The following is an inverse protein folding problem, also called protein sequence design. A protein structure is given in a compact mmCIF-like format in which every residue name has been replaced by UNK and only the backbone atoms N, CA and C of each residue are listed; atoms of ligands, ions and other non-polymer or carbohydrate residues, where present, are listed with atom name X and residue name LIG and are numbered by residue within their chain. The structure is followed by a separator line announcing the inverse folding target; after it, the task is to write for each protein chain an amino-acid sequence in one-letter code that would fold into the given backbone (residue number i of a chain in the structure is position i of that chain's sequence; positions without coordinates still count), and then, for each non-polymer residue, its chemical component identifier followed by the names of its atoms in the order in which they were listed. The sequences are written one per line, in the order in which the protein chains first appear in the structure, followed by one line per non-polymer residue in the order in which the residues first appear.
data_IF_187623001957
#
_entry.id   IF_187623001957
#
_cell.length_a   1.000
_cell.length_b   1.000
_cell.length_c   1.000
_cell.angle_alpha   90.00
_cell.angle_beta   90.00
_cell.angle_gamma   90.00
#
_symmetry.space_group_name_H-M   'P 1'
#
loop_
_entity.id
_entity.type
_entity.pdbx_description
1 polymer ?
#
# COMPACT_ATOMS: atom_id res chain seq x y z
N UNK A 1 44.43 46.44 -55.16
CA UNK A 1 45.11 45.07 -54.09
C UNK A 1 44.08 45.07 -52.93
N UNK A 2 43.85 46.93 -52.72
CA UNK A 2 42.53 46.73 -51.36
C UNK A 2 41.44 46.22 -50.90
N UNK A 3 40.68 46.26 -52.43
CA UNK A 3 39.37 45.71 -52.39
C UNK A 3 38.91 44.18 -52.49
N UNK A 4 40.25 43.20 -52.74
CA UNK A 4 40.28 42.02 -52.52
C UNK A 4 40.26 41.36 -51.70
N UNK A 5 41.04 42.26 -50.07
CA UNK A 5 41.12 41.82 -49.41
C UNK A 5 39.97 42.12 -48.14
N UNK A 6 39.34 43.26 -48.67
CA UNK A 6 38.00 44.15 -47.81
C UNK A 6 37.00 42.94 -48.25
N UNK A 7 36.52 42.42 -49.18
CA UNK A 7 35.72 41.29 -49.36
C UNK A 7 36.25 39.99 -49.11
N UNK A 8 37.71 39.83 -48.86
CA UNK A 8 37.71 38.05 -47.99
C UNK A 8 37.38 38.57 -46.45
N UNK A 9 37.69 39.47 -45.48
CA UNK A 9 37.22 40.05 -44.86
C UNK A 9 35.38 39.44 -44.56
N UNK A 10 34.87 39.94 -45.07
CA UNK A 10 33.36 39.88 -45.01
C UNK A 10 32.66 38.65 -45.50
N UNK A 11 33.41 38.10 -46.22
CA UNK A 11 33.07 36.84 -46.74
C UNK A 11 33.17 35.74 -45.22
N UNK A 12 34.32 35.62 -44.90
CA UNK A 12 34.97 35.33 -43.47
C UNK A 12 33.98 35.56 -42.67
N UNK A 13 33.33 36.98 -42.05
CA UNK A 13 32.85 37.46 -41.06
C UNK A 13 31.43 36.46 -40.97
N UNK A 14 30.92 36.60 -42.51
CA UNK A 14 29.81 35.93 -42.90
C UNK A 14 29.40 34.62 -42.67
N UNK A 15 30.49 33.72 -43.10
CA UNK A 15 30.59 32.50 -42.85
C UNK A 15 30.91 32.10 -41.98
N UNK A 16 31.13 32.77 -40.65
CA UNK A 16 31.65 32.93 -39.17
C UNK A 16 30.05 33.03 -38.61
N UNK A 17 29.40 34.19 -38.81
CA UNK A 17 28.01 33.88 -38.43
C UNK A 17 26.96 32.76 -38.57
N UNK A 18 27.25 32.38 -40.10
CA UNK A 18 26.48 30.84 -40.46
C UNK A 18 26.40 30.33 -39.55
N UNK A 19 28.26 29.79 -39.02
CA UNK A 19 27.99 28.53 -38.75
C UNK A 19 27.83 28.84 -36.66
N UNK A 20 27.52 30.49 -36.28
CA UNK A 20 27.19 30.18 -35.22
C UNK A 20 25.56 30.09 -35.13
N UNK A 21 25.02 30.32 -35.99
CA UNK A 21 23.77 30.26 -36.28
C UNK A 21 23.08 28.64 -36.69
N UNK A 22 24.08 27.64 -37.15
CA UNK A 22 24.03 26.57 -37.11
C UNK A 22 24.34 26.00 -35.90
N UNK A 23 25.31 26.15 -35.21
CA UNK A 23 25.84 25.74 -33.64
C UNK A 23 23.91 26.03 -32.68
N UNK A 24 23.54 27.47 -32.99
CA UNK A 24 22.32 27.87 -32.20
C UNK A 24 21.19 26.83 -32.34
N UNK A 25 21.38 26.87 -33.53
CA UNK A 25 19.91 25.98 -34.15
C UNK A 25 20.20 24.49 -33.81
N UNK A 26 21.09 23.46 -33.56
CA UNK A 26 21.25 22.38 -33.25
C UNK A 26 21.01 22.42 -31.68
N UNK A 27 21.80 23.22 -31.35
CA UNK A 27 21.71 23.52 -29.40
C UNK A 27 20.13 23.29 -28.99
N UNK A 28 19.29 24.16 -29.76
CA UNK A 28 17.83 24.32 -29.69
C UNK A 28 17.08 23.02 -30.33
N UNK A 29 17.77 22.23 -30.78
CA UNK A 29 16.97 21.60 -31.44
C UNK A 29 16.97 20.02 -30.15
N UNK A 30 18.41 20.12 -29.69
CA UNK A 30 18.47 19.24 -28.69
C UNK A 30 17.93 19.39 -27.29
N UNK A 31 17.71 20.41 -26.83
CA UNK A 31 16.80 21.38 -25.98
C UNK A 31 15.13 21.27 -26.28
N UNK A 32 15.34 20.78 -27.72
CA UNK A 32 13.38 20.61 -27.76
C UNK A 32 13.05 19.33 -27.50
N UNK A 33 14.41 18.27 -27.93
CA UNK A 33 14.31 16.60 -28.07
C UNK A 33 14.26 16.25 -26.44
N UNK A 34 14.71 16.78 -25.58
CA UNK A 34 14.69 16.84 -24.03
C UNK A 34 13.54 17.04 -23.39
N UNK A 35 13.33 18.37 -23.32
CA UNK A 35 11.81 18.90 -23.27
C UNK A 35 10.62 18.35 -23.80
N UNK A 36 10.74 17.35 -25.13
CA UNK A 36 9.58 16.12 -25.45
C UNK A 36 9.47 15.20 -24.68
N UNK A 37 10.48 14.98 -24.56
CA UNK A 37 11.08 13.42 -23.74
C UNK A 37 10.39 13.38 -22.27
N UNK A 38 10.95 14.91 -21.72
CA UNK A 38 10.15 15.13 -19.97
C UNK A 38 9.10 15.28 -19.86
N UNK A 39 8.30 16.47 -20.82
CA UNK A 39 6.75 16.35 -21.60
C UNK A 39 6.00 14.80 -21.25
N UNK A 40 6.61 14.00 -22.25
CA UNK A 40 6.36 11.87 -22.39
C UNK A 40 6.04 11.99 -20.68
N UNK A 41 7.12 12.00 -19.93
CA UNK A 41 7.37 11.11 -18.68
C UNK A 41 6.17 12.03 -18.07
N UNK A 42 6.08 12.92 -18.20
CA UNK A 42 5.20 13.94 -17.16
C UNK A 42 3.93 12.81 -17.41
N UNK A 43 3.61 13.03 -18.59
CA UNK A 43 2.33 12.77 -19.52
C UNK A 43 1.62 11.25 -18.71
N UNK A 44 2.94 10.29 -18.91
CA UNK A 44 2.51 9.10 -17.91
C UNK A 44 2.05 8.99 -17.04
N UNK A 45 3.22 9.78 -15.65
CA UNK A 45 2.83 9.95 -14.27
C UNK A 45 1.44 10.18 -14.02
N UNK A 46 1.08 11.85 -15.18
CA UNK A 46 -0.28 12.01 -15.03
C UNK A 46 -1.40 10.98 -15.01
N UNK A 47 -0.99 9.92 -15.87
CA UNK A 47 -2.04 8.94 -16.21
C UNK A 47 -2.45 7.94 -15.41
N UNK A 48 -0.82 7.12 -14.19
CA UNK A 48 -0.97 6.45 -13.06
C UNK A 48 -1.15 7.37 -12.44
N UNK A 49 -1.02 8.74 -11.79
CA UNK A 49 -1.65 8.98 -10.54
C UNK A 49 -3.26 9.29 -9.99
N UNK A 50 -3.76 9.62 -12.18
CA UNK A 50 -5.27 9.65 -12.40
C UNK A 50 -6.07 8.38 -12.35
N UNK A 51 -5.21 7.12 -12.65
CA UNK A 51 -5.68 5.87 -12.19
C UNK A 51 -5.76 5.60 -10.75
N UNK A 52 -4.63 5.95 -9.83
CA UNK A 52 -4.47 6.13 -8.54
C UNK A 52 -5.64 6.62 -7.50
N UNK A 53 -5.81 7.51 -7.66
CA UNK A 53 -7.00 8.34 -7.34
C UNK A 53 -8.37 8.13 -7.86
N UNK A 54 -8.69 7.58 -8.55
CA UNK A 54 -9.83 6.47 -9.32
C UNK A 54 -9.93 5.47 -8.36
N UNK A 55 -8.71 4.53 -8.40
CA UNK A 55 -9.37 3.35 -7.10
C UNK A 55 -9.66 4.06 -6.11
N UNK A 56 -9.05 4.51 -5.39
CA UNK A 56 -9.06 5.01 -4.04
C UNK A 56 -10.55 5.81 -4.23
N UNK A 57 -11.44 6.90 -4.65
CA UNK A 57 -12.24 7.14 -5.33
C UNK A 57 -13.73 5.74 -5.25
N UNK A 58 -13.09 4.76 -5.94
CA UNK A 58 -14.12 3.72 -5.86
C UNK A 58 -14.52 2.84 -4.51
N UNK A 59 -12.91 3.24 -3.65
CA UNK A 59 -12.65 2.40 -2.29
C UNK A 59 -13.32 3.16 -1.18
N UNK A 60 -13.05 4.67 -1.46
CA UNK A 60 -13.59 5.10 -0.99
C UNK A 60 -15.84 5.44 -0.58
N UNK A 61 -16.20 5.24 -1.67
CA UNK A 61 -17.50 5.53 -2.10
C UNK A 61 -18.01 3.76 -1.66
N UNK A 62 -17.35 2.73 -1.58
CA UNK A 62 -17.51 1.94 -1.07
C UNK A 62 -17.74 1.69 0.54
N UNK A 63 -17.01 2.09 1.07
CA UNK A 63 -16.86 2.52 2.56
C UNK A 63 -18.35 3.50 2.80
N UNK A 64 -17.97 4.63 2.11
CA UNK A 64 -19.45 5.51 2.30
C UNK A 64 -20.78 4.49 2.72
N UNK A 65 -20.94 3.89 1.34
CA UNK A 65 -21.46 2.93 0.94
C UNK A 65 -22.19 2.16 2.56
N UNK A 66 -20.87 1.60 3.04
CA UNK A 66 -20.86 0.70 4.00
C UNK A 66 -21.73 1.48 5.34
N UNK A 67 -21.07 2.63 5.43
CA UNK A 67 -21.62 3.40 6.89
C UNK A 67 -22.79 3.65 6.87
N UNK A 68 -22.80 4.12 5.52
CA UNK A 68 -24.81 4.33 5.58
C UNK A 68 -25.37 3.33 5.56
N UNK A 69 -25.14 2.36 5.49
CA UNK A 69 -26.05 1.05 5.64
C UNK A 69 -25.73 0.33 7.62
N UNK A 70 -24.41 0.72 7.93
CA UNK A 70 -24.71 0.71 8.84
C UNK A 70 -25.87 1.78 10.21
N UNK A 71 -25.09 2.74 9.65
CA UNK A 71 -26.22 3.70 10.65
C UNK A 71 -27.68 3.75 10.17
N UNK A 72 -28.21 2.59 9.22
CA UNK A 72 -29.66 3.02 8.97
C UNK A 72 -29.91 1.34 10.25
N UNK A 73 -29.09 0.62 10.13
CA UNK A 73 -28.87 -0.50 11.15
C UNK A 73 -29.46 -0.24 12.31
N UNK A 74 -28.60 1.12 12.67
CA UNK A 74 -28.22 1.33 14.42
C UNK A 74 -29.78 1.76 14.45
N UNK A 75 -30.05 2.61 13.42
CA UNK A 75 -31.63 3.34 14.08
C UNK A 75 -32.53 2.48 13.79
N UNK A 76 -32.80 1.86 13.01
CA UNK A 76 -33.83 0.47 12.89
C UNK A 76 -33.36 -0.33 14.81
N UNK A 77 -32.73 -0.43 14.89
CA UNK A 77 -32.31 -1.32 16.01
C UNK A 77 -32.89 -0.86 17.32
N UNK A 78 -32.78 0.56 17.39
CA UNK A 78 -32.64 1.50 18.37
C UNK A 78 -34.03 2.06 18.69
N UNK A 79 -34.77 2.33 17.31
CA UNK A 79 -36.15 2.67 17.51
C UNK A 79 -37.01 0.95 17.76
N UNK A 80 -36.68 0.01 16.98
CA UNK A 80 -37.25 -1.09 18.21
C UNK A 80 -37.14 -1.33 19.12
N UNK A 81 -36.08 -1.02 19.88
CA UNK A 81 -35.92 -1.34 21.35
C UNK A 81 -36.27 -0.21 22.36
N UNK A 82 -36.66 0.89 21.74
CA UNK A 82 -37.18 1.70 22.40
C UNK A 82 -39.09 1.74 22.51
N UNK A 83 -39.30 1.26 21.08
CA UNK A 83 -40.56 0.94 21.56
C UNK A 83 -40.83 -0.64 22.19
N UNK A 84 -39.96 -1.60 22.52
CA UNK A 84 -39.92 -2.71 23.00
C UNK A 84 -40.63 -1.98 24.91
N UNK A 85 -39.23 -1.02 25.06
CA UNK A 85 -38.82 -0.34 26.60
C UNK A 85 -40.76 0.24 26.75
N UNK A 86 -41.23 0.83 25.92
CA UNK A 86 -42.41 1.46 25.91
C UNK A 86 -43.08 0.60 26.33
N UNK A 87 -43.56 -0.50 25.26
CA UNK A 87 -44.34 -1.75 25.12
C UNK A 87 -44.59 -2.18 27.07
N UNK A 88 -42.72 -2.58 27.63
CA UNK A 88 -42.59 -3.48 28.88
C UNK A 88 -43.05 -2.18 29.59
N UNK A 89 -44.44 -2.06 30.49
CA UNK A 89 -44.55 -1.83 32.31
C UNK A 89 -45.03 -2.48 32.77
N UNK A 90 -44.29 -4.20 32.08
CA UNK A 90 -44.40 -5.40 33.21
C UNK A 90 -42.91 -6.17 33.30
N UNK A 91 -42.47 -6.25 34.13
CA UNK A 91 -41.72 -7.75 35.05
C UNK A 91 -41.03 -8.37 33.90
N UNK A 92 -39.85 -8.62 34.43
CA UNK A 92 -38.67 -9.14 33.87
C UNK A 92 -38.80 -10.74 33.66
N UNK A 93 -38.68 -11.27 32.56
CA UNK A 93 -38.37 -12.89 32.64
C UNK A 93 -36.85 -12.83 31.74
N UNK A 94 -35.82 -14.38 31.74
CA UNK A 94 -34.77 -14.19 31.03
C UNK A 94 -35.17 -14.77 30.00
N UNK A 95 -35.11 -13.85 28.62
CA UNK A 95 -35.64 -14.59 27.47
C UNK A 95 -34.32 -14.71 26.40
N UNK A 96 -34.54 -15.85 25.24
CA UNK A 96 -33.51 -16.12 24.58
C UNK A 96 -33.12 -15.07 23.60
N UNK A 97 -32.06 -15.38 23.03
CA UNK A 97 -30.95 -14.63 22.23
C UNK A 97 -32.50 -13.55 21.50
N UNK A 98 -32.14 -12.33 20.87
CA UNK A 98 -33.33 -11.24 20.79
C UNK A 98 -33.23 -11.22 18.73
N UNK A 99 -34.53 -11.06 18.42
CA UNK A 99 -34.41 -11.31 17.19
C UNK A 99 -33.75 -10.29 16.38
N UNK A 100 -33.16 -8.99 17.30
CA UNK A 100 -32.57 -8.03 16.94
C UNK A 100 -30.71 -8.87 16.64
N UNK A 101 -30.28 -9.79 17.60
CA UNK A 101 -29.19 -10.28 17.82
C UNK A 101 -28.76 -10.79 16.68
N UNK A 102 -29.98 -11.72 16.15
CA UNK A 102 -29.86 -12.63 14.96
C UNK A 102 -29.82 -11.94 13.89
N UNK A 103 -30.34 -10.73 13.52
CA UNK A 103 -30.32 -9.95 12.23
C UNK A 103 -29.13 -9.65 12.31
N UNK A 104 -28.64 -9.23 13.21
CA UNK A 104 -26.83 -8.58 13.15
C UNK A 104 -26.19 -9.77 13.30
N UNK A 105 -26.34 -10.79 13.51
CA UNK A 105 -25.41 -11.86 13.38
C UNK A 105 -25.74 -12.03 12.16
N UNK A 106 -26.34 -12.05 10.89
CA UNK A 106 -26.92 -12.80 9.40
C UNK A 106 -26.22 -11.53 8.78
N UNK A 107 -26.24 -9.97 9.33
CA UNK A 107 -25.40 -9.30 8.70
C UNK A 107 -23.84 -9.33 8.88
N UNK A 108 -23.91 -9.17 9.94
CA UNK A 108 -22.28 -9.21 10.23
C UNK A 108 -21.58 -10.47 9.17
N UNK A 109 -22.42 -11.89 9.17
CA UNK A 109 -21.99 -13.10 8.50
C UNK A 109 -21.85 -13.12 6.74
N UNK A 110 -23.33 -12.33 6.57
CA UNK A 110 -23.50 -11.69 4.75
C UNK A 110 -22.47 -11.02 4.49
N UNK A 111 -21.81 -10.24 5.80
CA UNK A 111 -20.96 -8.85 4.82
C UNK A 111 -19.06 -9.37 5.23
N UNK A 112 -19.24 -10.48 5.97
CA UNK A 112 -17.87 -11.56 5.60
C UNK A 112 -17.82 -12.40 4.02
N UNK A 113 -19.03 -12.27 3.70
CA UNK A 113 -19.06 -12.85 2.33
C UNK A 113 -19.22 -11.84 0.87
N UNK A 114 -19.11 -10.41 1.43
CA UNK A 114 -18.95 -9.48 0.26
C UNK A 114 -17.42 -8.83 -0.01
N UNK A 115 -16.60 -9.53 0.53
CA UNK A 115 -15.44 -8.92 -0.24
C UNK A 115 -15.34 -9.52 -2.14
N UNK A 116 -15.46 -8.47 -2.98
CA UNK A 116 -14.81 -9.18 -3.63
C UNK A 116 -14.01 -10.54 -4.24
N UNK A 117 -14.42 -11.62 -5.20
CA UNK A 117 -14.22 -12.59 -4.61
C UNK A 117 -12.57 -12.43 -5.44
N UNK A 118 -11.72 -11.54 -5.26
CA UNK A 118 -10.77 -11.99 -5.76
C UNK A 118 -9.59 -12.43 -5.16
N UNK A 119 -8.70 -13.62 -5.10
CA UNK A 119 -7.77 -14.37 -4.43
C UNK A 119 -6.66 -13.28 -4.72
N UNK A 120 -6.29 -12.53 -3.36
CA UNK A 120 -5.22 -11.87 -2.72
C UNK A 120 -4.10 -12.18 -3.28
N UNK A 121 -2.91 -11.39 -3.59
CA UNK A 121 -1.79 -12.18 -4.61
C UNK A 121 -0.99 -11.46 -3.24
N UNK A 122 -0.09 -12.72 -2.61
CA UNK A 122 0.99 -11.54 -1.68
C UNK A 122 2.32 -12.12 -1.78
N UNK A 123 3.64 -11.72 -1.53
CA UNK A 123 4.39 -12.47 -1.13
C UNK A 123 4.78 -13.59 -0.86
N UNK A 124 5.23 -14.51 -1.28
CA UNK A 124 5.34 -15.69 -0.52
C UNK A 124 6.78 -16.35 -0.82
N UNK A 125 7.90 -15.93 0.39
CA UNK A 125 9.38 -16.27 0.53
C UNK A 125 9.57 -16.47 1.99
N UNK A 126 10.88 -17.08 1.64
CA UNK A 126 11.81 -17.24 2.87
C UNK A 126 13.15 -17.05 2.90
N UNK A 127 13.66 -16.02 3.36
CA UNK A 127 14.82 -15.08 2.99
C UNK A 127 16.31 -16.25 3.25
N UNK A 128 15.72 -17.37 3.98
CA UNK A 128 16.98 -18.43 4.36
C UNK A 128 17.34 -19.14 3.06
N UNK A 129 16.14 -19.25 2.01
CA UNK A 129 15.79 -19.43 0.93
C UNK A 129 16.63 -18.88 -0.26
N UNK A 130 15.66 -17.65 -0.62
CA UNK A 130 15.75 -17.04 -1.18
C UNK A 130 16.16 -15.59 -0.73
N UNK A 131 17.34 -15.36 -1.32
CA UNK A 131 18.18 -14.02 -1.06
C UNK A 131 17.44 -12.43 -1.06
N UNK A 132 16.48 -12.41 -2.12
CA UNK A 132 15.52 -11.24 -2.35
C UNK A 132 14.89 -10.86 -1.42
N UNK A 133 14.18 -12.28 -0.21
CA UNK A 133 13.28 -12.04 0.61
C UNK A 133 13.53 -11.10 1.20
N UNK A 134 14.62 -10.72 1.69
CA UNK A 134 15.11 -9.38 2.55
C UNK A 134 14.76 -8.21 2.24
N UNK A 135 15.05 -7.62 0.71
CA UNK A 135 14.77 -6.47 0.64
C UNK A 135 13.43 -5.83 0.19
N UNK A 136 13.92 -4.56 0.52
CA UNK A 136 12.43 -3.54 0.42
C UNK A 136 11.86 -3.42 -1.14
N UNK A 137 13.07 -3.64 -1.89
CA UNK A 137 12.78 -3.32 -3.55
C UNK A 137 13.00 -4.58 -3.65
N UNK A 138 11.86 -5.35 -4.41
CA UNK A 138 11.60 -6.15 -5.10
C UNK A 138 11.89 -6.49 -6.83
N UNK A 139 13.47 -6.30 -6.78
CA UNK A 139 14.05 -5.54 -7.48
C UNK A 139 14.37 -7.19 -8.37
N UNK A 140 12.99 -7.33 -9.72
CA UNK A 140 13.23 -8.49 -10.60
C UNK A 140 13.46 -9.95 -10.05
N UNK A 141 13.37 -10.52 -8.86
CA UNK A 141 13.13 -11.85 -8.47
C UNK A 141 12.09 -12.90 -8.18
N UNK A 142 11.34 -11.73 -7.04
CA UNK A 142 10.15 -12.43 -6.59
C UNK A 142 8.70 -11.65 -6.86
N UNK A 143 7.65 -12.55 -7.61
CA UNK A 143 6.34 -11.84 -7.69
C UNK A 143 5.43 -12.53 -7.00
N UNK A 144 4.56 -11.70 -6.67
CA UNK A 144 3.36 -11.88 -5.63
C UNK A 144 2.94 -12.99 -6.28
N UNK A 145 2.03 -14.19 -5.68
CA UNK A 145 1.85 -15.49 -6.09
C UNK A 145 0.04 -15.52 -5.35
N UNK A 146 -0.80 -15.91 -6.22
CA UNK A 146 -2.51 -16.14 -5.95
C UNK A 146 -2.03 -16.64 -4.47
N UNK A 147 -3.24 -16.18 -3.07
CA UNK A 147 -3.21 -16.93 -1.75
C UNK A 147 -4.27 -18.59 -2.70
N UNK A 148 -4.00 -19.80 -2.42
CA UNK A 148 -4.59 -20.83 -2.03
C UNK A 148 -6.24 -20.99 -1.78
N UNK A 149 -7.48 -20.43 -2.09
CA UNK A 149 -8.58 -20.18 -1.99
C UNK A 149 -8.79 -19.22 -0.32
N UNK A 150 -10.84 -18.71 -0.41
CA UNK A 150 -11.46 -18.72 -1.26
C UNK A 150 -11.90 -17.36 -0.33
N UNK A 151 -12.30 -16.98 0.70
CA UNK A 151 -12.50 -16.42 2.42
C UNK A 151 -11.70 -15.91 3.00
N UNK A 152 -11.29 -14.43 3.14
CA UNK A 152 -11.03 -14.25 4.27
C UNK A 152 -9.34 -14.45 4.31
N UNK A 153 -8.21 -14.09 2.76
CA UNK A 153 -6.69 -14.17 3.02
C UNK A 153 -6.06 -12.95 3.26
N UNK A 154 -4.78 -12.97 3.84
CA UNK A 154 -4.21 -12.26 4.29
C UNK A 154 -3.05 -12.31 4.16
N UNK A 155 -1.79 -11.34 3.68
CA UNK A 155 -0.49 -11.37 3.74
C UNK A 155 0.07 -10.42 4.76
N UNK A 156 1.04 -11.87 5.03
CA UNK A 156 1.94 -11.42 6.38
C UNK A 156 3.71 -11.32 6.00
N UNK A 157 4.17 -10.57 6.61
CA UNK A 157 5.65 -10.54 6.61
C UNK A 157 5.60 -10.63 8.43
N UNK A 158 6.89 -11.79 8.06
CA UNK A 158 7.41 -11.80 10.00
C UNK A 158 8.84 -11.80 9.46
N UNK A 159 9.74 -11.00 10.46
CA UNK A 159 10.27 -10.68 10.30
C UNK A 159 10.78 -11.62 12.01
N UNK A 160 11.97 -12.07 12.15
CA UNK A 160 12.11 -12.93 13.32
C UNK A 160 13.55 -13.65 13.26
N UNK A 161 14.10 -13.82 14.25
CA UNK A 161 15.40 -14.54 14.80
C UNK A 161 15.70 -16.28 14.42
N UNK A 162 15.90 -17.04 13.96
CA UNK A 162 15.69 -18.46 13.45
C UNK A 162 17.16 -18.64 13.36
N UNK A 163 17.44 -19.58 13.89
CA UNK A 163 19.00 -20.50 13.51
C UNK A 163 19.98 -19.95 13.25
N UNK A 164 20.68 -18.58 14.34
CA UNK A 164 21.15 -17.53 14.20
C UNK A 164 21.04 -16.53 13.11
N UNK A 165 19.82 -16.51 12.22
CA UNK A 165 19.72 -15.13 11.64
C UNK A 165 18.51 -14.88 11.56
N UNK A 166 18.97 -13.45 11.38
CA UNK A 166 17.65 -12.37 10.78
C UNK A 166 16.97 -12.82 9.76
N UNK A 167 15.82 -13.25 10.18
CA UNK A 167 14.81 -14.14 8.76
C UNK A 167 13.58 -13.55 8.47
N UNK A 168 13.37 -13.04 6.99
CA UNK A 168 12.25 -12.66 6.77
C UNK A 168 11.65 -13.94 6.29
N UNK A 169 10.21 -13.90 6.29
CA UNK A 169 9.25 -15.10 6.39
C UNK A 169 8.11 -14.39 5.56
N UNK A 170 7.83 -14.26 4.35
CA UNK A 170 6.46 -13.59 3.47
C UNK A 170 5.43 -14.81 3.36
N UNK A 171 3.86 -14.95 3.54
CA UNK A 171 3.04 -15.81 3.45
C UNK A 171 1.74 -15.60 3.43
N UNK A 172 1.12 -15.99 2.98
CA UNK A 172 -0.87 -15.84 2.87
C UNK A 172 -1.30 -16.90 4.21
N UNK A 173 -1.83 -16.41 4.80
CA UNK A 173 -2.81 -16.51 5.99
C UNK A 173 -3.99 -16.60 5.87
N UNK A 174 -5.11 -17.40 6.43
CA UNK A 174 -6.33 -17.33 6.78
C UNK A 174 -7.28 -16.69 8.02
N UNK A 175 -6.12 -16.41 8.66
CA UNK A 175 -6.19 -15.57 10.16
C UNK A 175 -5.71 -14.43 10.17
N UNK A 176 -6.04 -13.18 11.08
CA UNK A 176 -4.83 -12.17 11.17
C UNK A 176 -4.20 -12.16 12.36
N UNK A 177 -2.85 -11.83 11.92
CA UNK A 177 -1.88 -12.61 12.82
C UNK A 177 -1.36 -11.35 13.99
N UNK A 178 -2.31 -10.55 13.60
CA UNK A 178 -1.87 -9.12 14.39
C UNK A 178 -1.05 -8.63 13.72
N UNK A 179 -0.71 -6.95 14.66
CA UNK A 179 1.22 -6.16 14.17
C UNK A 179 1.48 -6.20 15.37
N UNK A 180 2.20 -6.74 15.67
CA UNK A 180 3.25 -6.66 16.99
C UNK A 180 4.47 -7.34 16.58
N UNK A 181 5.32 -6.21 17.37
CA UNK A 181 6.32 -6.55 17.69
C UNK A 181 7.05 -6.92 19.57
N UNK A 182 7.78 -8.32 19.03
CA UNK A 182 8.49 -8.42 20.66
C UNK A 182 9.80 -8.63 20.52
N UNK A 183 10.58 -8.18 21.57
CA UNK A 183 11.68 -8.39 22.03
C UNK A 183 12.25 -9.70 22.16
N UNK A 184 13.06 -10.63 21.70
CA UNK A 184 13.56 -12.19 22.45
C UNK A 184 15.07 -11.97 22.54
N UNK A 185 15.47 -12.26 23.92
CA UNK A 185 16.65 -12.54 24.14
C UNK A 185 17.26 -13.92 24.43
N UNK A 186 17.98 -14.16 23.64
CA UNK A 186 18.57 -15.14 23.33
C UNK A 186 19.33 -16.12 24.48
N UNK A 187 19.46 -17.16 25.16
CA UNK A 187 20.25 -17.24 26.45
C UNK A 187 21.93 -17.66 26.33
N UNK A 188 22.23 -17.16 25.05
CA UNK A 188 23.90 -17.70 25.09
C UNK A 188 24.72 -15.88 24.85
N UNK A 189 23.72 -14.93 24.55
CA UNK A 189 24.26 -13.82 24.63
C UNK A 189 23.35 -12.36 25.16
N UNK A 190 23.33 -11.28 25.75
CA UNK A 190 22.97 -10.30 26.11
C UNK A 190 21.86 -9.28 25.25
N UNK A 191 22.07 -10.22 23.69
CA UNK A 191 21.61 -9.37 22.74
C UNK A 191 19.37 -9.63 22.48
N UNK A 192 19.01 -8.14 22.34
CA UNK A 192 18.23 -8.48 22.22
C UNK A 192 17.64 -8.82 20.61
N UNK A 193 16.76 -9.22 20.13
CA UNK A 193 16.46 -9.39 18.57
C UNK A 193 14.71 -8.99 18.86
N UNK A 194 14.30 -7.82 18.08
CA UNK A 194 12.91 -7.46 17.78
C UNK A 194 12.89 -8.32 16.65
N UNK A 195 11.58 -9.25 17.20
CA UNK A 195 10.61 -10.26 16.39
C UNK A 195 9.27 -9.73 15.69
N UNK A 196 8.79 -8.91 14.52
CA UNK A 196 7.62 -8.46 14.26
C UNK A 196 7.05 -9.45 13.17
N UNK A 197 5.52 -9.33 13.67
CA UNK A 197 4.75 -9.83 12.83
C UNK A 197 3.76 -8.88 12.37
N UNK A 198 3.63 -8.89 10.72
CA UNK A 198 2.92 -7.48 10.25
C UNK A 198 1.66 -8.43 9.68
N UNK A 199 0.33 -7.76 9.45
CA UNK A 199 -0.38 -8.35 8.91
C UNK A 199 -1.39 -7.12 7.73
N UNK A 200 -1.62 -7.63 6.58
CA UNK A 200 -2.07 -6.79 5.73
C UNK A 200 -3.36 -7.43 5.03
N UNK A 201 -4.35 -6.80 4.27
CA UNK A 201 -5.26 -7.40 3.44
C UNK A 201 -5.87 -6.71 2.33
N UNK A 202 -4.34 -6.35 1.41
CA UNK A 202 -4.51 -5.95 0.46
C UNK A 202 -3.51 -6.13 -0.65
N UNK A 203 -3.50 -6.53 -1.87
CA UNK A 203 -2.64 -6.65 -3.13
C UNK A 203 -0.93 -6.32 -2.52
N UNK A 204 -0.33 -7.48 -2.93
CA UNK A 204 1.21 -7.46 -2.49
C UNK A 204 1.34 -6.56 -1.43
N UNK A 205 0.57 -5.87 -0.43
CA UNK A 205 0.86 -5.70 0.63
C UNK A 205 2.24 -5.49 1.58
N UNK A 206 2.30 -7.58 1.99
CA UNK A 206 3.38 -7.91 2.68
C UNK A 206 5.25 -7.25 1.91
N UNK A 207 5.16 -6.42 0.74
CA UNK A 207 5.94 -5.81 0.37
C UNK A 207 7.10 -5.29 1.36
N UNK A 208 6.39 -4.17 1.89
CA UNK A 208 6.41 -3.37 3.05
C UNK A 208 6.64 -3.66 4.64
N UNK A 209 7.45 -3.15 5.32
CA UNK A 209 7.22 -2.94 6.98
C UNK A 209 6.32 -1.58 7.35
N UNK A 210 5.07 -1.60 8.28
CA UNK A 210 4.71 -0.06 8.85
C UNK A 210 5.73 0.83 9.03
N UNK A 211 6.14 1.96 8.72
CA UNK A 211 6.60 2.90 9.59
C UNK A 211 5.86 3.49 10.47
N UNK A 212 6.55 2.88 11.79
CA UNK A 212 5.98 3.58 13.17
C UNK A 212 4.36 3.04 13.67
N UNK A 213 4.36 2.32 14.82
CA UNK A 213 3.79 2.54 15.99
C UNK A 213 4.70 1.52 17.52
N UNK A 214 5.54 2.08 17.88
CA UNK A 214 5.60 1.64 19.26
C UNK A 214 6.73 2.78 19.85
N UNK A 215 6.35 3.87 20.40
CA UNK A 215 6.61 4.54 21.73
C UNK A 215 5.81 4.48 22.64
N UNK A 216 6.38 3.82 23.31
CA UNK A 216 5.61 2.91 24.39
C UNK A 216 7.01 2.64 25.49
N UNK A 217 7.64 3.98 26.20
CA UNK A 217 8.26 3.67 27.51
C UNK A 217 9.36 2.35 27.53
N UNK A 218 10.71 3.34 27.43
CA UNK A 218 11.51 2.54 28.14
C UNK A 218 11.80 3.94 29.27
N UNK A 219 11.33 4.45 30.09
CA UNK A 219 11.60 5.09 31.31
C UNK A 219 13.02 5.15 31.44
N UNK A 220 14.56 6.22 31.42
CA UNK A 220 15.39 5.56 31.75
C UNK A 220 15.49 5.24 33.60
N UNK A 221 14.91 4.24 33.53
CA UNK A 221 15.62 4.39 35.21
C UNK A 221 17.24 3.82 35.39
N UNK A 222 17.64 4.39 36.52
CA UNK A 222 19.04 4.61 36.85
C UNK A 222 20.21 5.01 35.60
#
# INVERSE_FOLDING_TARGET
MSQQTSLHSYNNEFTQCIEELCHKRDDLKREILDDETEKQKLENDIAVLSQKIAKVNENLCSKINICNEFDRIISENEAAYMKEKSNSTKLYEPKSLHPTQKKISNFIFRKKNRRNVFSLECYQCDSIKDLGCNSQDFSKSILPTKCPLETDSYCIKEIGYSSGIVSTKRYCSYSDRYNICKYITLRDHDRKYRSCIYTCDFEACNSFSPKYQDDYQIEKEA
#
